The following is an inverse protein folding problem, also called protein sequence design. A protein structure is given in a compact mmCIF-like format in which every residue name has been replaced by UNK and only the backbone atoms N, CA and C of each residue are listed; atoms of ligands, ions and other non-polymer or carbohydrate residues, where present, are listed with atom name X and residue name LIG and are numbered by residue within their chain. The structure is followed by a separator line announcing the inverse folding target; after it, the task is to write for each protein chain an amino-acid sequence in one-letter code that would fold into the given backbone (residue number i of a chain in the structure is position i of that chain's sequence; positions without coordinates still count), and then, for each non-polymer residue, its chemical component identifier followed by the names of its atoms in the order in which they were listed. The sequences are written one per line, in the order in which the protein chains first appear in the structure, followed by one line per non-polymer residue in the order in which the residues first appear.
data_IF_267546888760
#
_entry.id   IF_267546888760
#
_cell.length_a   1.000
_cell.length_b   1.000
_cell.length_c   1.000
_cell.angle_alpha   90.00
_cell.angle_beta   90.00
_cell.angle_gamma   90.00
#
_symmetry.space_group_name_H-M   'P 1'
#
loop_
_entity.id
_entity.type
_entity.pdbx_description
1 polymer ?
#
# COMPACT_ATOMS: atom_id res chain seq x y z
N UNK A 1 13.60 -9.33 4.41
CA UNK A 1 12.48 -8.55 5.01
C UNK A 1 12.73 -8.39 6.61
N UNK A 2 13.02 -9.77 7.14
CA UNK A 2 13.62 -9.55 8.74
C UNK A 2 14.44 -8.28 9.43
N UNK A 3 15.09 -8.36 8.20
CA UNK A 3 16.59 -7.55 7.98
C UNK A 3 16.17 -6.34 8.65
N UNK A 4 15.27 -5.01 7.60
CA UNK A 4 14.79 -4.14 7.24
C UNK A 4 13.85 -4.01 8.78
N UNK A 5 13.20 -4.87 9.31
CA UNK A 5 12.28 -4.80 10.76
C UNK A 5 13.32 -4.54 11.66
N UNK A 6 14.21 -5.59 11.61
CA UNK A 6 15.49 -5.29 13.06
C UNK A 6 16.04 -4.06 12.72
N UNK A 7 16.65 -3.71 11.55
CA UNK A 7 17.11 -2.39 11.42
C UNK A 7 16.41 -1.30 11.94
N UNK A 8 15.15 -0.74 11.46
CA UNK A 8 14.21 0.16 12.08
C UNK A 8 13.83 0.29 13.54
N UNK A 9 13.95 -1.38 13.91
CA UNK A 9 13.92 -1.27 15.24
C UNK A 9 15.01 -0.70 16.22
N UNK A 10 15.86 -1.18 15.80
CA UNK A 10 17.44 -0.55 16.25
C UNK A 10 17.73 0.99 16.34
N UNK A 11 17.32 1.69 14.89
CA UNK A 11 17.64 3.00 15.05
C UNK A 11 16.23 3.64 15.65
N UNK A 12 14.93 3.38 15.93
CA UNK A 12 13.84 3.22 16.81
C UNK A 12 14.25 3.58 18.45
N UNK A 13 14.71 2.22 19.46
CA UNK A 13 15.01 1.82 20.43
C UNK A 13 16.29 2.04 21.14
N UNK A 14 17.17 1.63 20.24
CA UNK A 14 18.44 0.98 20.65
C UNK A 14 19.68 2.51 20.15
N UNK A 15 19.37 2.91 19.20
CA UNK A 15 20.46 4.08 18.57
C UNK A 15 20.21 5.11 19.31
N UNK A 16 19.07 5.85 19.70
CA UNK A 16 18.67 7.31 20.50
C UNK A 16 19.37 6.82 22.05
N UNK A 17 19.78 5.56 22.59
CA UNK A 17 19.86 5.16 23.73
C UNK A 17 21.65 5.44 23.97
N UNK A 18 22.32 5.36 23.00
CA UNK A 18 23.95 5.49 23.12
C UNK A 18 24.21 6.92 23.42
N UNK A 19 23.58 7.83 22.38
CA UNK A 19 23.65 9.54 22.47
C UNK A 19 23.56 10.16 24.15
N UNK A 20 22.66 9.28 25.18
CA UNK A 20 22.05 9.54 26.23
C UNK A 20 23.48 9.43 27.11
N UNK A 21 25.02 9.00 26.99
CA UNK A 21 25.89 8.62 27.45
C UNK A 21 26.50 9.56 27.54
N UNK A 22 26.77 9.98 25.75
CA UNK A 22 28.23 10.74 25.11
C UNK A 22 27.86 12.68 25.46
N UNK A 23 26.85 13.02 26.29
CA UNK A 23 27.05 14.93 26.39
C UNK A 23 26.83 14.62 28.00
N UNK A 24 27.07 15.94 28.75
CA UNK A 24 26.33 16.89 29.79
C UNK A 24 25.17 17.70 29.14
N UNK A 25 24.04 16.49 30.01
CA UNK A 25 22.63 17.38 29.53
C UNK A 25 22.33 18.26 30.34
N UNK A 26 22.37 19.49 29.82
CA UNK A 26 21.82 21.01 31.22
C UNK A 26 21.11 21.87 29.81
N UNK A 27 19.86 21.85 30.68
CA UNK A 27 18.89 22.98 29.95
C UNK A 27 18.85 24.19 30.42
N UNK A 28 18.14 24.83 30.15
CA UNK A 28 17.28 26.51 31.45
C UNK A 28 15.92 25.73 31.24
N UNK A 29 15.05 26.10 32.77
CA UNK A 29 14.24 25.67 32.95
C UNK A 29 12.70 25.53 31.88
N UNK A 30 12.98 26.81 31.09
CA UNK A 30 11.69 27.03 30.32
C UNK A 30 12.39 26.00 28.78
N UNK A 31 13.39 26.36 28.87
CA UNK A 31 14.02 25.11 27.53
C UNK A 31 13.48 23.51 27.53
N UNK A 32 13.58 22.91 28.93
CA UNK A 32 13.38 21.98 29.82
C UNK A 32 11.98 21.77 29.34
N UNK A 33 11.16 22.13 29.97
CA UNK A 33 9.60 22.05 30.37
C UNK A 33 9.15 22.41 28.46
N UNK A 34 9.61 22.72 27.68
CA UNK A 34 9.09 23.10 26.30
C UNK A 34 9.55 21.77 25.84
N UNK A 35 10.94 20.63 25.99
CA UNK A 35 11.20 19.82 25.36
C UNK A 35 10.48 18.71 25.98
N UNK A 36 10.10 18.80 27.26
CA UNK A 36 9.05 17.72 27.86
C UNK A 36 7.82 17.54 26.99
N UNK A 37 7.50 18.76 26.78
CA UNK A 37 5.96 18.91 26.07
C UNK A 37 6.54 18.56 24.95
N UNK A 38 7.08 18.60 24.19
CA UNK A 38 7.60 18.06 22.80
C UNK A 38 7.65 16.97 22.67
N UNK A 39 8.61 16.01 23.82
CA UNK A 39 8.79 14.96 23.58
C UNK A 39 7.46 14.25 24.36
N UNK A 40 6.55 14.74 25.01
CA UNK A 40 5.69 14.09 25.05
C UNK A 40 4.31 13.43 24.08
N UNK A 41 4.68 15.11 23.11
CA UNK A 41 3.63 15.02 22.14
C UNK A 41 4.13 13.54 20.77
N UNK A 42 5.09 14.26 20.94
CA UNK A 42 5.96 13.53 19.91
C UNK A 42 5.89 11.70 20.57
N UNK A 43 6.15 11.14 21.45
CA UNK A 43 5.37 9.61 21.68
C UNK A 43 4.34 9.38 21.67
N UNK A 44 3.38 10.19 21.89
CA UNK A 44 1.29 10.06 21.85
C UNK A 44 1.05 10.17 20.36
N UNK A 45 2.29 11.07 19.71
CA UNK A 45 1.31 10.47 18.02
C UNK A 45 1.89 9.68 17.49
N UNK A 46 3.52 9.16 17.50
CA UNK A 46 4.08 7.75 17.72
C UNK A 46 2.75 6.72 18.05
N UNK A 47 2.88 6.16 19.41
CA UNK A 47 1.71 5.62 19.54
C UNK A 47 0.35 5.26 18.90
N UNK A 48 -0.06 6.64 18.96
CA UNK A 48 -1.82 6.65 18.02
C UNK A 48 -1.51 6.50 16.19
N UNK A 49 -0.09 6.77 16.23
CA UNK A 49 0.19 5.97 14.50
C UNK A 49 0.51 4.24 14.53
N UNK A 50 0.83 3.85 15.42
CA UNK A 50 1.23 2.37 15.33
C UNK A 50 -0.37 1.67 15.90
N UNK A 51 -0.97 2.19 17.00
CA UNK A 51 -2.56 1.70 17.06
C UNK A 51 -3.19 1.79 15.71
N UNK A 52 -3.26 3.05 15.04
CA UNK A 52 -4.32 3.46 13.99
C UNK A 52 -3.67 2.59 12.76
N UNK A 53 -2.55 2.27 12.58
CA UNK A 53 -1.90 1.74 11.33
C UNK A 53 -2.03 0.10 11.74
N UNK A 54 -1.67 -0.16 12.54
CA UNK A 54 -1.31 -1.52 12.45
C UNK A 54 -1.96 -2.45 13.52
N UNK A 55 -3.27 -1.77 14.47
CA UNK A 55 -4.17 -2.46 15.31
C UNK A 55 -5.30 -2.11 14.51
N UNK A 56 -5.63 -1.05 14.23
CA UNK A 56 -7.15 -0.59 13.92
C UNK A 56 -7.33 -0.64 12.13
N UNK A 57 -6.26 -0.73 11.40
CA UNK A 57 -6.13 -0.92 10.33
C UNK A 57 -6.46 -2.11 9.28
N UNK A 58 -5.87 -3.02 9.87
CA UNK A 58 -6.31 -4.54 9.62
C UNK A 58 -7.66 -5.22 10.01
N UNK A 59 -8.39 -4.63 11.03
CA UNK A 59 -9.54 -4.95 11.72
C UNK A 59 -10.67 -3.87 10.63
N UNK A 60 -10.40 -2.91 10.38
CA UNK A 60 -11.02 -2.16 9.32
C UNK A 60 -11.51 -2.96 8.02
N UNK A 61 -10.03 -3.09 7.39
CA UNK A 61 -9.99 -3.59 6.28
C UNK A 61 -10.65 -5.38 6.32
N UNK A 62 -10.75 -5.97 7.22
CA UNK A 62 -11.30 -7.45 7.78
C UNK A 62 -12.79 -7.29 7.54
N UNK A 63 -13.31 -5.95 8.17
CA UNK A 63 -14.49 -5.57 7.90
C UNK A 63 -15.15 -4.94 6.63
N UNK A 64 -14.41 -4.62 6.10
CA UNK A 64 -15.05 -4.56 4.31
C UNK A 64 -14.72 -5.94 3.56
N UNK A 65 -13.53 -6.38 4.11
CA UNK A 65 -13.82 -7.91 3.24
C UNK A 65 -15.16 -9.06 3.57
N UNK A 66 -15.47 -8.71 4.99
CA UNK A 66 -16.36 -9.43 5.73
C UNK A 66 -17.97 -9.18 4.95
N UNK A 67 -17.91 -7.81 5.07
CA UNK A 67 -18.85 -7.19 4.34
C UNK A 67 -19.23 -7.06 3.05
N UNK A 68 -18.14 -7.14 1.90
CA UNK A 68 -18.15 -7.71 0.58
C UNK A 68 -18.76 -9.39 0.44
N UNK A 69 -18.15 -9.71 1.22
CA UNK A 69 -18.71 -11.17 0.68
C UNK A 69 -20.21 -11.16 1.56
N UNK A 70 -20.64 -10.43 2.20
CA UNK A 70 -21.54 -10.74 2.62
C UNK A 70 -23.08 -9.89 1.62
N UNK A 71 -22.61 -8.70 1.66
CA UNK A 71 -23.41 -7.58 0.55
C UNK A 71 -23.35 -7.90 -0.86
N UNK A 72 -22.03 -8.19 -1.36
CA UNK A 72 -21.49 -8.19 -2.39
C UNK A 72 -21.97 -8.59 -3.67
N UNK A 73 -21.89 -7.88 -5.42
CA UNK A 73 -22.46 -8.91 -6.16
C UNK A 73 -21.85 -9.86 -6.55
N UNK A 74 -22.42 -11.32 -6.55
CA UNK A 74 -21.87 -12.28 -7.10
C UNK A 74 -21.76 -12.63 -8.92
N UNK A 75 -20.59 -12.94 -9.35
CA UNK A 75 -20.42 -12.53 -10.93
C UNK A 75 -19.48 -14.45 -10.79
N UNK A 76 -19.90 -14.85 -12.09
CA UNK A 76 -19.10 -15.69 -12.66
C UNK A 76 -17.67 -15.39 -13.29
N UNK A 77 -16.22 -16.19 -12.67
CA UNK A 77 -15.18 -15.73 -13.56
C UNK A 77 -14.69 -16.86 -13.56
N UNK A 78 -13.79 -16.39 -15.14
CA UNK A 78 -13.26 -17.69 -15.30
C UNK A 78 -11.32 -17.47 -15.14
N UNK A 79 -10.69 -18.61 -14.63
CA UNK A 79 -9.44 -18.50 -14.54
C UNK A 79 -8.77 -18.89 -15.45
N UNK A 80 -8.34 -17.46 -16.37
CA UNK A 80 -7.41 -17.02 -17.75
C UNK A 80 -5.54 -17.16 -17.54
N UNK A 81 -5.23 -17.24 -16.06
CA UNK A 81 -3.99 -17.78 -16.26
C UNK A 81 -3.52 -17.57 -14.64
N UNK A 82 -2.49 -18.85 -14.34
CA UNK A 82 -2.07 -19.20 -12.97
C UNK A 82 -0.28 -18.98 -12.99
N UNK A 83 0.25 -18.36 -12.26
CA UNK A 83 1.32 -18.24 -11.78
C UNK A 83 1.70 -18.91 -10.32
N UNK A 84 2.43 -19.64 -10.08
CA UNK A 84 2.78 -19.96 -9.07
C UNK A 84 4.40 -19.29 -8.09
N UNK A 85 3.66 -18.77 -7.45
CA UNK A 85 5.19 -17.91 -6.23
C UNK A 85 5.69 -18.59 -5.35
N UNK A 86 5.05 -19.97 -5.81
CA UNK A 86 6.12 -20.91 -4.11
C UNK A 86 4.82 -20.64 -2.91
N UNK A 87 5.54 -20.82 -1.82
CA UNK A 87 4.78 -21.03 -0.42
C UNK A 87 5.58 -19.94 0.06
N UNK A 88 3.72 -19.39 0.94
CA UNK A 88 4.39 -19.13 2.29
C UNK A 88 4.16 -19.20 3.68
N UNK A 89 4.84 -18.77 4.28
CA UNK A 89 5.02 -18.73 5.46
C UNK A 89 3.45 -19.98 6.19
N UNK A 90 3.55 -20.88 6.63
CA UNK A 90 2.52 -21.64 7.10
C UNK A 90 2.37 -23.01 5.77
N UNK A 91 3.35 -23.23 5.06
CA UNK A 91 3.36 -24.03 3.58
C UNK A 91 2.17 -24.05 2.64
N UNK A 92 1.26 -23.01 2.69
CA UNK A 92 0.27 -22.73 1.57
C UNK A 92 0.58 -22.19 0.31
N UNK A 93 0.07 -22.99 -0.61
CA UNK A 93 0.69 -22.24 -1.81
C UNK A 93 0.29 -20.63 -1.95
N UNK A 94 1.36 -19.88 -2.59
CA UNK A 94 0.91 -18.38 -3.05
C UNK A 94 0.72 -18.54 -4.72
N UNK A 95 -0.38 -18.03 -4.94
CA UNK A 95 -0.75 -17.75 -6.52
C UNK A 95 -1.03 -16.62 -7.21
N UNK A 96 -0.52 -16.28 -7.85
CA UNK A 96 -0.98 -15.08 -8.77
C UNK A 96 -1.92 -15.49 -10.09
N UNK A 97 -3.40 -14.97 -9.69
CA UNK A 97 -4.12 -15.71 -10.84
C UNK A 97 -4.31 -14.62 -11.62
N UNK A 98 -4.84 -14.41 -13.00
CA UNK A 98 -5.45 -13.50 -13.51
C UNK A 98 -7.34 -14.19 -13.77
N UNK A 99 -7.98 -13.42 -13.44
CA UNK A 99 -9.72 -13.51 -13.39
C UNK A 99 -10.04 -12.92 -14.92
N UNK A 100 -10.62 -13.43 -15.64
CA UNK A 100 -12.10 -13.42 -16.72
C UNK A 100 -13.26 -13.21 -16.12
N UNK A 101 -13.88 -12.16 -15.98
CA UNK A 101 -15.38 -12.03 -15.38
C UNK A 101 -15.42 -10.74 -16.50
N UNK A 102 -16.70 -10.75 -16.17
CA UNK A 102 -18.19 -9.31 -16.59
C UNK A 102 -17.93 -8.49 -15.36
N UNK A 103 -17.71 -6.93 -15.59
CA UNK A 103 -17.52 -6.24 -14.41
C UNK A 103 -19.33 -6.15 -14.09
N UNK A 104 -19.58 -4.43 -13.08
CA UNK A 104 -20.98 -3.76 -12.84
C UNK A 104 -21.63 -3.61 -13.98
N UNK A 105 -20.86 -3.32 -15.27
CA UNK A 105 -21.57 -2.38 -16.38
C UNK A 105 -21.89 -3.49 -17.22
N UNK A 106 -21.40 -4.90 -17.34
CA UNK A 106 -21.65 -5.89 -18.31
C UNK A 106 -20.32 -5.92 -19.46
N UNK A 107 -19.10 -5.19 -19.05
CA UNK A 107 -18.33 -5.23 -19.70
C UNK A 107 -16.52 -6.52 -19.08
N UNK A 108 -16.38 -7.13 -20.08
CA UNK A 108 -14.79 -8.33 -20.06
C UNK A 108 -14.09 -7.56 -19.36
N UNK A 109 -13.67 -7.98 -18.33
CA UNK A 109 -12.41 -7.66 -17.91
C UNK A 109 -11.40 -8.73 -16.94
N UNK A 110 -9.90 -8.62 -17.50
CA UNK A 110 -9.14 -9.36 -17.10
C UNK A 110 -8.32 -8.54 -15.82
N UNK A 111 -8.49 -9.42 -14.49
CA UNK A 111 -7.64 -8.88 -13.18
C UNK A 111 -6.67 -9.37 -12.66
N UNK A 112 -5.47 -9.33 -12.57
CA UNK A 112 -4.60 -10.42 -11.38
C UNK A 112 -5.20 -10.20 -9.85
N UNK A 113 -5.03 -11.22 -9.26
CA UNK A 113 -5.28 -10.99 -7.59
C UNK A 113 -4.15 -11.75 -7.25
N UNK A 114 -3.60 -11.99 -5.90
CA UNK A 114 -2.88 -12.74 -5.33
C UNK A 114 -4.13 -13.58 -4.12
N UNK A 115 -3.30 -14.45 -4.46
CA UNK A 115 -4.64 -15.87 -3.27
C UNK A 115 -3.32 -16.68 -2.66
N UNK A 116 -3.60 -17.18 -1.41
CA UNK A 116 -3.43 -18.14 -0.72
C UNK A 116 -4.11 -18.93 -0.79
N UNK A 117 -3.76 -20.23 -1.08
CA UNK A 117 -4.47 -21.51 -1.48
C UNK A 117 -4.40 -22.63 -0.13
N UNK A 118 -4.78 -22.37 1.18
CA UNK A 118 -4.96 -23.24 2.17
C UNK A 118 -5.61 -24.66 1.77
N UNK A 119 -6.02 -24.97 0.64
CA UNK A 119 -6.38 -26.67 0.54
C UNK A 119 -6.03 -26.88 -1.39
N UNK A 120 -4.42 -26.89 -1.13
CA UNK A 120 -4.12 -27.40 -3.07
C UNK A 120 -4.28 -28.30 -3.84
N UNK A 121 -4.74 -29.14 -2.31
CA UNK A 121 -5.48 -30.72 -3.07
C UNK A 121 -6.59 -31.02 -3.81
N UNK A 122 -7.44 -29.64 -3.52
CA UNK A 122 -8.44 -29.25 -4.47
C UNK A 122 -8.44 -28.99 -5.75
N UNK A 123 -7.44 -28.86 -6.57
CA UNK A 123 -7.31 -28.17 -7.71
C UNK A 123 -7.82 -26.80 -8.15
N UNK A 124 -8.58 -26.36 -6.98
CA UNK A 124 -9.35 -25.10 -7.52
C UNK A 124 -9.54 -23.94 -8.31
N UNK A 125 -7.53 -24.08 -8.43
CA UNK A 125 -7.44 -22.77 -9.07
C UNK A 125 -6.57 -22.81 -10.23
N UNK A 126 -7.39 -23.90 -11.35
CA UNK A 126 -6.34 -24.29 -12.26
C UNK A 126 -7.24 -23.76 -13.70
N UNK A 127 -6.24 -23.61 -15.04
CA UNK A 127 -6.51 -22.79 -15.78
C UNK A 127 -7.96 -23.42 -16.17
N UNK A 128 -8.96 -22.03 -16.78
CA UNK A 128 -10.02 -22.89 -17.29
C UNK A 128 -11.13 -23.02 -16.43
N UNK A 129 -11.12 -23.22 -15.12
CA UNK A 129 -12.37 -23.59 -13.52
C UNK A 129 -12.61 -22.19 -13.82
N UNK A 130 -13.92 -22.29 -13.34
CA UNK A 130 -15.17 -21.19 -12.73
C UNK A 130 -14.75 -21.26 -11.38
N UNK A 131 -14.80 -20.05 -11.65
CA UNK A 131 -14.39 -19.61 -9.66
C UNK A 131 -15.88 -18.56 -9.33
N UNK A 132 -16.43 -17.82 -8.01
CA UNK A 132 -17.12 -16.84 -8.21
C UNK A 132 -16.35 -15.69 -7.56
N UNK A 133 -16.44 -15.34 -8.10
CA UNK A 133 -16.14 -13.38 -7.37
C UNK A 133 -17.04 -12.39 -6.95
N UNK A 134 -17.04 -12.22 -5.85
CA UNK A 134 -17.84 -11.37 -5.38
C UNK A 134 -17.69 -9.35 -5.36
N UNK A 135 -18.22 -8.86 -6.06
CA UNK A 135 -17.92 -7.56 -6.75
C UNK A 135 -18.36 -6.60 -5.64
N UNK A 136 -18.12 -5.70 -5.59
CA UNK A 136 -17.91 -4.53 -4.62
C UNK A 136 -18.82 -3.56 -5.14
N UNK A 137 -20.69 -3.80 -5.44
CA UNK A 137 -21.51 -2.56 -6.03
C UNK A 137 -21.51 -1.28 -5.31
N UNK A 138 -21.35 -1.08 -3.91
CA UNK A 138 -20.96 -0.03 -3.08
C UNK A 138 -19.96 0.38 -3.65
N UNK A 139 -19.26 0.47 -4.13
CA UNK A 139 -17.90 0.74 -4.81
C UNK A 139 -16.78 1.04 -3.57
N UNK A 140 -15.93 1.55 -3.95
CA UNK A 140 -14.14 1.46 -3.37
C UNK A 140 -13.42 0.82 -3.08
N UNK A 141 -12.91 0.36 -2.08
CA UNK A 141 -11.83 -0.70 -1.92
C UNK A 141 -11.58 -1.58 -0.86
N UNK A 142 -11.49 -2.91 -1.38
CA UNK A 142 -11.21 -3.40 -3.09
C UNK A 142 -12.24 -3.33 -4.12
N UNK A 143 -11.93 -3.56 -5.13
CA UNK A 143 -13.12 -3.99 -6.11
C UNK A 143 -13.94 -5.46 -6.19
N UNK A 144 -13.05 -6.11 -5.65
CA UNK A 144 -13.78 -7.42 -5.84
C UNK A 144 -12.80 -8.26 -4.51
N UNK A 145 -13.52 -9.27 -4.11
CA UNK A 145 -12.67 -10.56 -3.81
C UNK A 145 -13.03 -12.04 -3.92
N UNK A 146 -12.35 -13.13 -4.52
CA UNK A 146 -13.37 -14.64 -4.08
C UNK A 146 -14.34 -14.44 -3.45
N UNK A 147 -15.43 -15.71 -3.32
CA UNK A 147 -15.89 -15.83 -2.75
C UNK A 147 -15.29 -17.13 -1.86
N UNK A 148 -15.77 -16.64 -0.39
CA UNK A 148 -15.40 -17.87 0.83
C UNK A 148 -13.57 -16.94 0.81
N UNK A 149 -13.32 -16.20 0.43
CA UNK A 149 -11.67 -15.42 0.46
C UNK A 149 -12.26 -15.08 2.36
N UNK A 150 -11.21 -15.01 3.25
CA UNK A 150 -11.21 -14.97 4.57
C UNK A 150 -9.65 -14.06 4.44
N UNK A 151 -9.52 -12.92 5.45
CA UNK A 151 -8.85 -12.29 6.09
C UNK A 151 -8.27 -12.70 7.52
N UNK A 152 -7.39 -12.87 7.52
CA UNK A 152 -6.87 -13.81 9.34
C UNK A 152 -6.39 -12.42 9.68
N UNK A 153 -6.66 -11.57 10.67
CA UNK A 153 -5.82 -10.35 11.15
C UNK A 153 -5.48 -10.98 12.65
N UNK A 154 -3.77 -11.40 12.17
CA UNK A 154 -3.39 -11.81 13.88
C UNK A 154 -2.23 -10.66 13.97
N UNK A 155 -2.90 -10.02 14.94
CA UNK A 155 -2.36 -8.38 15.56
C UNK A 155 -1.59 -8.57 16.80
N UNK A 156 -1.90 -9.67 17.16
CA UNK A 156 -1.23 -9.94 18.46
C UNK A 156 0.34 -8.90 18.47
N UNK A 157 1.41 -9.16 17.88
CA UNK A 157 2.63 -8.74 17.92
C UNK A 157 2.60 -7.03 17.77
N UNK A 158 1.69 -6.35 16.75
CA UNK A 158 1.54 -4.98 17.14
C UNK A 158 0.80 -4.48 18.16
N UNK A 159 0.02 -5.65 18.56
CA UNK A 159 -0.58 -4.67 20.35
C UNK A 159 0.68 -5.21 21.21
N UNK A 160 1.56 -5.80 21.14
CA UNK A 160 2.75 -5.97 22.33
C UNK A 160 3.64 -4.58 22.04
N UNK A 161 3.82 -4.53 20.11
CA UNK A 161 4.48 -3.39 20.02
C UNK A 161 3.99 -2.23 20.37
N UNK A 162 2.79 -2.03 20.71
CA UNK A 162 2.30 -0.55 21.12
C UNK A 162 2.09 -0.22 22.61
N UNK A 163 2.23 -1.43 23.17
CA UNK A 163 2.44 -1.61 24.93
C UNK A 163 3.71 -1.50 25.08
N UNK A 164 5.04 -1.86 24.66
CA UNK A 164 6.27 -1.97 24.27
C UNK A 164 6.54 -0.23 24.40
N UNK A 165 5.99 0.30 23.25
CA UNK A 165 6.10 1.37 23.04
C UNK A 165 5.85 2.63 24.02
N UNK A 166 5.03 2.37 24.82
CA UNK A 166 4.61 2.94 25.85
C UNK A 166 5.11 3.20 27.07
N UNK A 167 5.79 1.34 27.85
CA UNK A 167 6.37 1.40 28.46
C UNK A 167 7.75 1.88 27.91
N UNK A 168 8.54 1.53 27.11
CA UNK A 168 9.57 2.29 26.51
C UNK A 168 9.88 3.84 26.69
N UNK A 169 8.54 4.32 26.47
CA UNK A 169 8.99 5.93 25.94
C UNK A 169 8.69 6.35 27.91
N UNK A 170 8.04 5.67 28.58
CA UNK A 170 7.67 6.19 30.46
C UNK A 170 9.05 5.70 30.82
N UNK A 171 9.66 4.24 30.81
CA UNK A 171 10.82 3.93 31.42
C UNK A 171 11.91 4.47 31.16
N UNK A 172 11.92 4.93 29.73
CA UNK A 172 13.59 5.42 29.27
C UNK A 172 13.82 7.12 29.71
N UNK A 173 12.73 7.31 29.92
CA UNK A 173 12.19 8.96 30.89
C UNK A 173 12.64 8.79 32.41
N UNK A 174 11.87 7.66 32.76
CA UNK A 174 12.21 7.50 34.34
C UNK A 174 13.69 7.01 34.33
N UNK A 175 14.25 6.63 33.86
CA UNK A 175 15.63 5.44 33.91
C UNK A 175 16.79 7.04 33.58
N UNK A 176 16.18 8.28 32.99
CA UNK A 176 16.98 9.15 32.65
C UNK A 176 16.60 10.32 33.46
N UNK A 177 15.23 10.08 34.39
CA UNK A 177 15.67 11.14 35.24
C UNK A 177 16.48 11.02 36.47
N UNK A 178 16.22 9.44 36.87
CA UNK A 178 17.26 9.33 38.06
C UNK A 178 18.20 9.39 38.46
N UNK A 179 19.07 9.35 36.57
CA UNK A 179 20.44 9.42 36.35
C UNK A 179 21.05 10.94 36.07
N UNK A 180 20.25 11.41 35.43
CA UNK A 180 20.39 13.20 35.33
C UNK A 180 19.56 14.40 35.63
N UNK A 181 18.75 14.12 36.53
CA UNK A 181 18.08 15.07 37.27
C UNK A 181 18.54 15.69 37.87
N UNK A 182 19.81 15.26 38.98
CA UNK A 182 20.34 15.79 39.93
C UNK A 182 20.21 16.86 41.15
N UNK A 183 18.41 16.39 41.09
CA UNK A 183 17.94 17.35 42.22
C UNK A 183 17.09 18.66 41.51
N UNK A 184 17.59 18.90 39.91
CA UNK A 184 17.08 19.87 39.46
C UNK A 184 15.60 19.39 38.75
N UNK A 185 14.80 18.28 39.31
CA UNK A 185 13.66 17.97 38.21
C UNK A 185 14.26 17.53 36.73
N UNK A 186 13.08 17.97 35.36
CA UNK A 186 13.40 17.59 34.04
C UNK A 186 14.40 18.32 33.27
N UNK A 187 15.60 18.92 34.33
CA UNK A 187 16.18 20.27 33.17
C UNK A 187 17.35 19.23 32.67
N UNK A 188 17.15 18.15 33.16
CA UNK A 188 18.17 17.46 31.89
C UNK A 188 17.68 17.11 30.38
N UNK A 189 16.42 17.58 30.32
CA UNK A 189 16.17 17.33 29.01
C UNK A 189 16.48 18.70 27.87
N UNK A 190 17.50 18.79 27.04
CA UNK A 190 17.38 19.66 26.13
C UNK A 190 16.49 19.10 24.70
N UNK A 191 16.15 19.93 23.72
CA UNK A 191 16.09 19.37 22.89
C UNK A 191 16.74 18.14 21.66
N UNK A 192 18.09 18.53 21.33
CA UNK A 192 19.10 17.73 21.05
C UNK A 192 18.78 16.16 22.53
N UNK A 193 18.54 16.04 23.25
CA UNK A 193 18.01 14.33 24.19
C UNK A 193 17.07 13.62 23.17
N UNK A 194 18.26 12.39 23.67
CA UNK A 194 17.71 12.00 22.89
C UNK A 194 15.89 11.26 22.66
N UNK A 195 15.58 11.07 24.01
CA UNK A 195 14.37 11.09 24.36
C UNK A 195 13.02 11.74 23.42
N UNK A 196 13.71 12.74 23.57
CA UNK A 196 12.68 14.18 22.64
C UNK A 196 12.42 13.60 21.35
N UNK A 197 13.79 13.26 20.27
CA UNK A 197 14.15 13.01 18.86
C UNK A 197 13.55 11.76 18.44
N UNK A 198 13.84 10.55 20.04
CA UNK A 198 13.48 9.32 19.28
C UNK A 198 12.47 8.63 18.28
N UNK A 199 11.40 9.32 18.98
CA UNK A 199 9.95 8.88 18.11
C UNK A 199 9.49 8.89 16.50
N UNK A 200 10.65 10.70 16.64
CA UNK A 200 10.54 11.42 15.46
C UNK A 200 11.40 9.98 14.36
N UNK A 201 12.92 9.62 14.68
CA UNK A 201 13.49 8.67 14.13
C UNK A 201 12.79 7.38 13.89
N UNK A 202 12.00 6.99 15.13
CA UNK A 202 11.14 5.82 14.92
C UNK A 202 9.85 5.77 14.22
N UNK A 203 9.50 6.91 13.74
CA UNK A 203 8.35 7.32 12.66
C UNK A 203 8.98 7.39 11.32
N UNK A 204 9.81 7.53 11.20
CA UNK A 204 10.77 7.53 9.65
C UNK A 204 10.88 6.29 9.80
N UNK A 205 11.90 5.55 10.21
CA UNK A 205 12.55 4.28 10.34
C UNK A 205 11.46 3.24 9.81
N UNK A 206 10.43 3.52 10.29
CA UNK A 206 8.83 2.48 10.22
C UNK A 206 8.48 2.81 9.23
N UNK A 207 8.10 4.48 9.02
CA UNK A 207 7.18 4.29 7.34
C UNK A 207 7.94 4.14 6.25
N UNK A 208 9.36 4.28 6.42
CA UNK A 208 10.15 4.05 5.26
C UNK A 208 10.40 2.35 4.86
N UNK A 209 10.79 1.78 5.99
CA UNK A 209 10.30 0.04 5.60
C UNK A 209 9.33 -0.18 5.15
N UNK A 210 8.04 -0.41 5.70
CA UNK A 210 7.17 -0.31 5.73
C UNK A 210 5.80 0.01 4.30
N UNK A 211 6.22 1.01 3.98
CA UNK A 211 5.92 1.42 2.73
C UNK A 211 6.14 0.44 1.93
N UNK A 212 7.37 -0.61 1.52
CA UNK A 212 7.45 -1.16 0.45
C UNK A 212 6.81 -2.27 0.23
N UNK A 213 6.28 -2.76 1.69
CA UNK A 213 6.06 -4.70 1.73
C UNK A 213 4.86 -4.58 2.62
N UNK A 214 4.11 -4.13 3.48
CA UNK A 214 3.44 -4.67 4.11
C UNK A 214 1.91 -4.66 3.74
N UNK A 215 1.41 -4.30 2.64
CA UNK A 215 0.45 -4.71 2.01
C UNK A 215 -0.39 -5.61 1.01
N UNK A 216 0.31 -6.65 1.02
CA UNK A 216 0.27 -7.46 -0.35
C UNK A 216 -0.01 -6.87 -1.80
N UNK A 217 0.53 -5.44 -1.83
CA UNK A 217 0.74 -5.09 -3.31
C UNK A 217 2.08 -5.93 -3.57
N UNK A 218 1.80 -6.86 -4.48
CA UNK A 218 3.44 -7.62 -5.37
C UNK A 218 3.95 -5.68 -6.02
N UNK A 219 5.21 -5.61 -6.03
CA UNK A 219 5.88 -4.44 -7.34
C UNK A 219 5.20 -4.90 -8.75
N UNK A 220 4.42 -6.19 -8.90
CA UNK A 220 3.71 -6.27 -10.49
C UNK A 220 2.59 -5.54 -10.15
N UNK A 221 1.55 -4.83 -8.99
CA UNK A 221 0.48 -4.30 -8.78
C UNK A 221 0.95 -2.67 -9.25
N UNK A 222 1.82 -2.55 -8.33
CA UNK A 222 1.60 -1.06 -8.63
C UNK A 222 2.76 -0.89 -10.02
N UNK A 223 2.98 -1.85 -10.66
CA UNK A 223 3.61 -1.51 -11.85
C UNK A 223 2.38 -1.03 -12.99
N UNK A 224 1.17 -2.31 -12.77
CA UNK A 224 -0.07 -1.94 -13.48
C UNK A 224 -1.21 -1.20 -13.47
N UNK A 225 -0.94 -0.24 -12.11
CA UNK A 225 -1.90 0.85 -11.42
C UNK A 225 -1.12 1.79 -12.57
N UNK A 226 0.00 2.25 -12.84
CA UNK A 226 0.15 3.04 -14.10
C UNK A 226 0.19 4.62 -12.96
N UNK A 227 0.36 4.69 -11.94
CA UNK A 227 -0.03 5.72 -11.20
C UNK A 227 -1.51 6.07 -10.67
N UNK A 228 -2.79 5.37 -10.70
CA UNK A 228 -3.95 5.25 -10.27
C UNK A 228 -3.65 5.41 -9.26
N UNK A 229 -4.92 5.53 -8.19
CA UNK A 229 -5.06 5.35 -6.77
C UNK A 229 -5.81 3.85 -6.87
N UNK A 230 -5.44 3.53 -5.28
CA UNK A 230 -6.50 1.93 -5.29
C UNK A 230 -7.79 2.54 -5.45
N UNK A 231 -8.91 3.65 -5.15
CA UNK A 231 -9.86 3.73 -5.30
C UNK A 231 -10.43 3.81 -7.02
N UNK A 232 -9.52 4.88 -7.72
CA UNK A 232 -9.50 4.82 -9.13
C UNK A 232 -9.37 3.40 -10.29
N UNK A 233 -8.49 3.17 -9.72
CA UNK A 233 -8.17 1.08 -10.07
C UNK A 233 -9.33 0.62 -9.72
N UNK A 234 -9.84 0.23 -8.70
CA UNK A 234 -11.00 -0.06 -8.23
C UNK A 234 -11.97 -0.11 -8.87
N UNK A 235 -12.82 1.33 -9.32
CA UNK A 235 -13.54 2.01 -9.95
C UNK A 235 -13.37 1.55 -11.54
N UNK A 236 -12.20 1.82 -11.97
CA UNK A 236 -11.75 0.71 -13.50
C UNK A 236 -12.36 -0.17 -13.31
N UNK A 237 -11.72 -1.17 -12.70
CA UNK A 237 -12.32 -2.27 -12.97
C UNK A 237 -13.87 -3.00 -12.64
N UNK A 238 -14.46 -2.06 -11.75
CA UNK A 238 -15.98 -2.39 -12.01
C UNK A 238 -16.67 -1.95 -12.81
N UNK A 239 -16.24 -0.42 -12.82
CA UNK A 239 -17.38 0.45 -14.04
C UNK A 239 -16.98 1.32 -15.33
N UNK A 240 -15.31 0.07 -15.83
CA UNK A 240 -14.79 0.94 -16.55
C UNK A 240 -15.13 0.31 -18.17
N UNK A 241 -15.48 0.93 -18.82
CA UNK A 241 -16.20 0.52 -20.13
C UNK A 241 -14.39 0.59 -21.27
N UNK A 242 -14.68 -0.47 -22.28
CA UNK A 242 -14.00 -1.29 -23.40
C UNK A 242 -14.03 -0.33 -24.54
N UNK A 243 -12.58 0.13 -24.94
CA UNK A 243 -12.83 1.04 -26.23
C UNK A 243 -11.67 0.72 -26.97
N UNK A 244 -12.15 0.90 -28.42
CA UNK A 244 -10.95 0.78 -29.24
C UNK A 244 -10.45 2.72 -29.50
N UNK A 245 -9.49 3.12 -29.03
CA UNK A 245 -9.03 4.28 -29.27
C UNK A 245 -7.57 4.29 -30.14
N UNK A 246 -6.87 5.21 -30.01
CA UNK A 246 -5.89 5.53 -30.71
C UNK A 246 -4.53 6.44 -30.23
N UNK A 247 -3.41 5.98 -30.24
CA UNK A 247 -2.17 6.92 -29.44
C UNK A 247 -1.80 7.70 -30.36
N UNK A 248 -2.21 8.93 -30.18
CA UNK A 248 -1.72 9.77 -30.88
C UNK A 248 -0.39 10.80 -31.15
N UNK A 249 0.17 10.75 -29.58
CA UNK A 249 1.79 10.66 -29.13
C UNK A 249 2.08 10.23 -27.93
N UNK A 250 3.15 10.28 -27.96
CA UNK A 250 3.92 10.01 -26.48
C UNK A 250 5.21 11.12 -26.23
N UNK A 251 5.71 11.20 -25.46
CA UNK A 251 6.73 12.35 -25.23
C UNK A 251 7.39 11.67 -23.48
N UNK A 252 8.70 12.01 -24.12
CA UNK A 252 8.98 11.41 -22.62
C UNK A 252 9.52 12.86 -22.01
N UNK A 253 8.80 12.65 -20.00
CA UNK A 253 9.10 13.99 -19.44
C UNK A 253 10.50 14.23 -19.18
N UNK A 254 11.07 13.42 -19.22
CA UNK A 254 12.85 13.91 -18.65
C UNK A 254 12.57 13.31 -16.80
N UNK A 255 11.56 13.04 -16.65
CA UNK A 255 11.23 12.68 -15.29
C UNK A 255 11.96 10.76 -15.37
N UNK A 256 12.56 10.21 -14.12
CA UNK A 256 12.69 8.97 -14.04
C UNK A 256 12.15 8.97 -12.77
N UNK A 257 11.41 7.64 -12.41
CA UNK A 257 11.31 6.84 -10.93
C UNK A 257 11.68 5.57 -11.30
N UNK A 258 12.47 5.10 -9.77
CA UNK A 258 13.36 4.22 -10.03
C UNK A 258 14.00 3.91 -11.54
N UNK A 259 14.98 4.78 -11.81
CA UNK A 259 16.03 4.31 -13.09
C UNK A 259 14.68 4.06 -14.11
N UNK A 260 13.30 3.97 -14.09
CA UNK A 260 12.34 4.20 -15.38
C UNK A 260 11.85 5.12 -16.10
N UNK A 261 11.86 5.25 -16.75
CA UNK A 261 11.67 6.36 -17.51
C UNK A 261 10.24 6.71 -17.49
N UNK A 262 9.72 8.29 -17.42
CA UNK A 262 8.59 8.65 -17.35
C UNK A 262 8.07 8.86 -18.66
N UNK A 263 6.83 8.63 -18.94
CA UNK A 263 6.00 9.29 -20.82
C UNK A 263 4.67 9.44 -20.45
N UNK A 264 4.96 10.47 -21.21
CA UNK A 264 3.43 11.46 -21.38
C UNK A 264 3.01 10.71 -22.88
N UNK A 265 2.10 9.75 -22.29
CA UNK A 265 0.86 9.34 -23.73
C UNK A 265 -0.20 10.08 -23.84
N UNK A 266 -0.61 10.40 -24.86
CA UNK A 266 -2.16 11.12 -25.64
C UNK A 266 -2.92 10.09 -26.48
N UNK A 267 -4.06 10.04 -25.77
CA UNK A 267 -4.73 9.03 -26.61
C UNK A 267 -6.02 9.71 -26.69
N UNK A 268 -6.66 9.08 -28.07
CA UNK A 268 -8.05 9.61 -28.60
C UNK A 268 -8.85 8.36 -28.44
N UNK A 269 -10.11 8.39 -27.94
CA UNK A 269 -11.07 7.68 -28.09
C UNK A 269 -12.51 8.28 -28.62
N UNK A 270 -13.50 7.54 -28.39
CA UNK A 270 -14.93 7.71 -28.46
C UNK A 270 -15.50 7.14 -27.45
N UNK A 271 -16.40 8.26 -26.66
CA UNK A 271 -17.27 7.24 -25.78
C UNK A 271 -18.41 6.98 -25.84
N UNK A 272 -19.20 6.11 -25.21
CA UNK A 272 -20.50 5.26 -25.35
C UNK A 272 -21.71 6.19 -25.53
N UNK A 273 -21.64 7.70 -25.87
CA UNK A 273 -21.92 8.79 -26.21
C UNK A 273 -21.49 9.25 -27.90
N UNK A 274 -20.83 8.70 -27.99
CA UNK A 274 -20.25 9.07 -29.50
C UNK A 274 -18.99 10.64 -29.46
N UNK A 275 -18.50 10.70 -27.94
CA UNK A 275 -17.95 12.18 -27.89
C UNK A 275 -16.76 12.09 -28.11
N UNK A 276 -16.02 12.28 -28.97
CA UNK A 276 -14.40 12.33 -29.40
C UNK A 276 -13.60 12.86 -27.59
N UNK A 277 -12.80 12.07 -26.99
CA UNK A 277 -12.22 12.35 -25.75
C UNK A 277 -10.53 12.15 -26.15
N UNK A 278 -10.22 13.60 -25.79
CA UNK A 278 -8.23 13.32 -25.80
C UNK A 278 -8.14 13.54 -25.13
N UNK A 279 -7.39 12.46 -24.06
CA UNK A 279 -6.82 12.37 -22.98
C UNK A 279 -5.38 12.13 -22.92
N UNK A 280 -4.83 12.33 -21.68
CA UNK A 280 -3.22 12.45 -21.41
C UNK A 280 -2.93 11.87 -20.26
N UNK A 281 -1.74 10.96 -20.40
CA UNK A 281 -1.79 10.07 -19.13
C UNK A 281 -0.05 10.29 -18.84
N UNK A 282 0.37 10.15 -17.66
CA UNK A 282 1.95 10.24 -17.30
C UNK A 282 2.00 8.65 -16.91
N UNK A 283 2.62 7.96 -17.48
CA UNK A 283 3.29 6.06 -17.34
C UNK A 283 4.56 6.45 -17.60
N UNK A 284 4.85 5.38 -16.09
CA UNK A 284 6.21 4.64 -16.11
C UNK A 284 6.65 3.57 -17.05
N UNK A 285 7.90 3.73 -17.58
CA UNK A 285 7.42 2.60 -18.74
C UNK A 285 8.87 1.73 -18.54
N UNK A 286 8.86 0.25 -18.55
CA UNK A 286 10.23 -0.18 -18.68
C UNK A 286 11.40 0.52 -19.53
N UNK A 287 12.34 0.99 -19.68
CA UNK A 287 13.36 1.14 -20.40
C UNK A 287 13.16 0.54 -21.90
N UNK A 288 13.33 -0.54 -21.79
CA UNK A 288 13.13 -1.85 -22.92
C UNK A 288 11.74 -1.47 -23.65
N UNK A 289 10.36 -1.00 -23.38
CA UNK A 289 9.36 -0.73 -24.09
C UNK A 289 9.31 0.48 -24.23
N UNK A 290 10.29 1.83 -23.93
CA UNK A 290 10.15 3.21 -24.31
C UNK A 290 10.27 2.91 -26.40
N UNK A 291 11.28 2.07 -26.74
CA UNK A 291 11.22 1.82 -27.78
C UNK A 291 10.50 0.88 -28.70
N UNK A 292 9.27 0.39 -28.02
CA UNK A 292 7.90 0.07 -28.98
C UNK A 292 6.92 0.24 -28.48
N UNK A 293 7.26 1.66 -28.16
CA UNK A 293 5.71 2.76 -28.14
C UNK A 293 6.14 3.15 -29.41
N UNK A 294 4.52 3.13 -30.21
CA UNK A 294 4.48 3.32 -31.73
C UNK A 294 2.97 4.20 -31.29
N UNK A 295 2.84 4.86 -32.34
CA UNK A 295 1.32 5.34 -32.50
C UNK A 295 -0.07 4.41 -32.82
N UNK A 296 -0.80 4.48 -32.78
CA UNK A 296 -2.19 3.37 -33.40
C UNK A 296 -2.92 3.13 -32.36
N UNK A 297 -3.65 2.11 -33.24
CA UNK A 297 -4.80 1.61 -32.37
C UNK A 297 -4.44 0.74 -31.11
N UNK A 298 -5.19 1.17 -30.02
CA UNK A 298 -4.94 0.70 -28.24
C UNK A 298 -6.10 0.24 -28.10
N UNK A 299 -6.32 -0.72 -27.81
CA UNK A 299 -7.61 -1.05 -26.00
C UNK A 299 -7.42 -0.59 -24.90
N UNK A 300 -8.22 0.66 -24.88
CA UNK A 300 -8.77 1.63 -23.83
C UNK A 300 -9.83 1.05 -22.68
N UNK A 301 -9.14 0.62 -21.60
CA UNK A 301 -10.41 0.75 -20.48
C UNK A 301 -10.05 2.08 -20.14
N UNK A 302 -12.00 2.86 -20.19
CA UNK A 302 -11.98 3.97 -19.85
C UNK A 302 -13.31 4.39 -18.61
N UNK A 303 -13.03 4.91 -17.37
CA UNK A 303 -14.42 5.24 -16.79
C UNK A 303 -15.14 6.38 -16.82
N UNK A 304 -16.83 6.16 -17.14
CA UNK A 304 -17.52 7.09 -17.55
C UNK A 304 -17.94 8.29 -16.80
N UNK A 305 -17.68 9.32 -16.91
CA UNK A 305 -17.72 10.01 -16.54
C UNK A 305 -16.49 10.83 -16.02
N UNK A 306 -15.46 10.48 -16.27
CA UNK A 306 -14.28 11.38 -15.72
C UNK A 306 -13.16 10.77 -16.75
N UNK A 307 -13.23 11.35 -17.45
CA UNK A 307 -12.85 11.68 -19.30
C UNK A 307 -11.09 11.07 -18.73
N UNK A 308 -9.98 11.95 -18.12
CA UNK A 308 -9.06 11.41 -17.17
C UNK A 308 -8.31 10.49 -17.18
N UNK A 309 -9.48 9.15 -15.91
CA UNK A 309 -9.24 8.20 -15.67
C UNK A 309 -9.67 6.69 -16.65
N UNK A 310 -8.50 6.42 -17.41
CA UNK A 310 -8.52 5.45 -18.31
C UNK A 310 -6.40 4.16 -17.72
N UNK A 311 -6.87 2.86 -18.60
CA UNK A 311 -6.10 2.08 -18.61
C UNK A 311 -5.75 1.46 -20.19
N UNK A 312 -4.67 1.55 -20.49
CA UNK A 312 -4.11 0.56 -21.64
C UNK A 312 -4.46 -0.83 -21.51
N UNK A 313 -5.18 -1.48 -21.54
CA UNK A 313 -5.29 -3.24 -21.63
C UNK A 313 -4.40 -4.08 -22.40
N UNK A 314 -4.20 -3.54 -23.74
CA UNK A 314 -3.58 -4.45 -24.51
C UNK A 314 -2.98 -3.19 -25.87
N UNK A 315 -2.08 -3.82 -26.78
CA UNK A 315 -1.91 -3.15 -28.06
C UNK A 315 -3.14 -4.28 -29.31
N UNK A 316 -3.98 -3.74 -29.40
CA UNK A 316 -4.95 -3.99 -30.31
C UNK A 316 -3.65 -4.54 -32.01
N UNK A 317 -3.83 -5.82 -32.50
CA UNK A 317 -2.71 -6.41 -33.34
C UNK A 317 -3.28 -6.22 -34.81
#
# INVERSE_FOLDING_TARGET
MIFWIIFSFFFAYIFPIFFSYMGEWKSTPELATISLGIGILLWFISSLRILRKYILGPIKKKRVMDRLQDYGKRTTAIIVDKIENGKVLGGYDNLDLVLGFDNLVGEYTEVSIDVVDSKPGLNRYEIGNEITVVLNDEGGTPAFNLEGASVSVRNHWAFIWFIFNIVYAIGTFYLSYEKYSDGMGWRFLSPGYPWVWAPIIGMFSFSVTMSTNIYGQSPMMKRLIGGLSENEYSQLILYGRNVVGEIVSYKQTGTYINEQPQVEIRVRYKDDRGVLIDAKKKLVISLLDVGKLDTGPVDIRYLPGNRELFKIVKKSN
#
